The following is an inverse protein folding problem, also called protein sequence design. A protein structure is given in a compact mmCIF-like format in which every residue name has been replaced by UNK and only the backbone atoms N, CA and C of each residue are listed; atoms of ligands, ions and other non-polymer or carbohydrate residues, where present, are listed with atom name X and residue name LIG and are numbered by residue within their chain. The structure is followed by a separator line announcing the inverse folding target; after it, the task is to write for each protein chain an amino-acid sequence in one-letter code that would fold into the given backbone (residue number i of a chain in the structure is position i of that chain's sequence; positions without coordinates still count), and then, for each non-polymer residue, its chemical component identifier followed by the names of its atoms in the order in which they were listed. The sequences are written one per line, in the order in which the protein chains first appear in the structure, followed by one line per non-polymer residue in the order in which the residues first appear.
data_IF_652824612631
#
_entry.id   IF_652824612631
#
_cell.length_a   1.000
_cell.length_b   1.000
_cell.length_c   1.000
_cell.angle_alpha   90.00
_cell.angle_beta   90.00
_cell.angle_gamma   90.00
#
_symmetry.space_group_name_H-M   'P 1'
#
loop_
_entity.id
_entity.type
_entity.pdbx_description
1 polymer ?
#
# COMPACT_ATOMS: atom_id res chain seq x y z
N UNK A 1 63.81 0.16 9.13
CA UNK A 1 62.84 0.31 9.57
C UNK A 1 61.31 0.73 9.54
N UNK A 2 61.90 2.59 9.09
CA UNK A 2 60.19 3.24 8.88
C UNK A 2 59.47 2.73 7.76
N UNK A 3 59.91 2.21 6.39
CA UNK A 3 59.15 2.04 5.44
C UNK A 3 58.46 0.74 5.22
N UNK A 4 58.38 0.11 6.53
CA UNK A 4 57.72 -1.09 6.31
C UNK A 4 56.81 -0.93 7.38
N UNK A 5 56.36 0.02 7.97
CA UNK A 5 55.07 0.46 8.40
C UNK A 5 54.10 1.26 7.58
N UNK A 6 54.43 1.93 7.10
CA UNK A 6 53.67 2.59 5.98
C UNK A 6 52.86 1.79 5.06
N UNK A 7 53.85 0.56 4.31
CA UNK A 7 52.94 0.26 3.07
C UNK A 7 52.19 -0.65 3.92
N UNK A 8 52.32 -1.49 5.36
CA UNK A 8 51.14 -2.35 6.00
C UNK A 8 49.91 -1.44 5.80
N UNK A 9 49.81 0.03 6.85
CA UNK A 9 49.11 0.95 7.23
C UNK A 9 47.99 1.15 5.52
N UNK A 10 48.52 1.44 3.95
CA UNK A 10 48.14 1.27 3.26
C UNK A 10 47.26 0.28 2.49
N UNK A 11 47.88 -0.98 3.14
CA UNK A 11 47.27 -2.15 2.49
C UNK A 11 45.74 -2.65 3.37
N UNK A 12 45.84 -2.05 4.88
CA UNK A 12 44.47 -2.27 5.80
C UNK A 12 43.59 -1.63 5.36
N UNK A 13 43.62 -0.25 4.88
CA UNK A 13 42.98 1.24 3.84
C UNK A 13 42.45 0.67 2.78
N UNK A 14 42.80 -0.04 1.80
CA UNK A 14 42.27 -0.70 0.64
C UNK A 14 41.48 -1.64 1.47
N UNK A 15 41.83 -2.78 2.22
CA UNK A 15 40.85 -3.85 2.74
C UNK A 15 39.40 -3.08 3.29
N UNK A 16 39.59 -2.35 4.13
CA UNK A 16 38.23 -1.79 4.86
C UNK A 16 37.86 -0.52 3.60
N UNK A 17 38.06 -0.02 2.70
CA UNK A 17 37.28 0.29 1.36
C UNK A 17 36.58 -0.92 0.64
N UNK A 18 37.07 -1.88 0.71
CA UNK A 18 36.50 -3.40 -0.15
C UNK A 18 35.27 -3.56 0.38
N UNK A 19 34.94 -3.55 1.47
CA UNK A 19 33.99 -4.14 2.42
C UNK A 19 32.84 -2.97 2.50
N UNK A 20 32.94 -1.73 2.11
CA UNK A 20 31.81 -1.22 1.54
C UNK A 20 31.05 -2.32 0.41
N UNK A 21 30.82 -3.51 0.98
CA UNK A 21 29.79 -3.93 0.05
C UNK A 21 28.42 -3.25 -0.31
N UNK A 22 28.35 -2.63 -1.68
CA UNK A 22 27.38 -1.93 -1.90
C UNK A 22 25.83 -3.26 -1.73
N UNK A 23 25.37 -2.81 -0.58
CA UNK A 23 24.56 -2.86 -0.03
C UNK A 23 23.35 -2.48 -1.45
N UNK A 24 23.49 -3.36 -2.07
CA UNK A 24 21.61 -3.13 -2.77
C UNK A 24 21.03 -3.05 -2.24
N UNK A 25 20.73 -2.12 -1.76
CA UNK A 25 19.12 -1.95 -0.66
C UNK A 25 18.45 -2.53 -1.95
N UNK A 26 17.84 -3.77 -1.83
CA UNK A 26 16.62 -4.20 -2.34
C UNK A 26 15.90 -3.78 -2.15
N UNK A 27 15.34 -2.79 -3.33
CA UNK A 27 14.05 -1.97 -3.34
C UNK A 27 12.72 -3.28 -2.59
N UNK A 28 12.13 -2.64 -1.29
CA UNK A 28 11.16 -3.62 -0.90
C UNK A 28 9.92 -2.91 -2.12
N UNK A 29 10.00 -3.51 -3.49
CA UNK A 29 9.18 -3.68 -4.17
C UNK A 29 7.49 -3.94 -4.05
N UNK A 30 6.45 -3.62 -3.65
CA UNK A 30 5.14 -3.84 -3.94
C UNK A 30 4.35 -3.37 -4.07
N UNK A 31 3.48 -4.06 -5.01
CA UNK A 31 2.88 -3.49 -6.32
C UNK A 31 0.83 -3.60 -5.58
N UNK A 32 0.43 -2.70 -5.94
CA UNK A 32 -1.04 -2.40 -5.86
C UNK A 32 -1.78 -2.96 -6.73
N UNK A 33 -3.27 -3.90 -6.65
CA UNK A 33 -3.75 -4.35 -8.16
C UNK A 33 -5.05 -3.47 -7.81
N UNK A 34 -5.73 -2.48 -8.67
CA UNK A 34 -6.89 -2.19 -8.91
C UNK A 34 -8.15 -2.97 -9.35
N UNK A 35 -9.08 -2.92 -8.90
CA UNK A 35 -10.47 -3.77 -9.43
C UNK A 35 -10.37 -5.40 -10.08
N UNK A 36 -9.30 -5.97 -9.60
CA UNK A 36 -9.82 -7.39 -10.09
C UNK A 36 -10.08 -8.61 -9.67
N UNK A 37 -10.85 -9.20 -10.59
CA UNK A 37 -11.45 -10.25 -9.88
C UNK A 37 -10.67 -11.36 -9.89
N UNK A 38 -10.36 -11.61 -11.22
CA UNK A 38 -10.00 -13.43 -11.64
C UNK A 38 -8.26 -13.36 -10.25
N UNK A 39 -8.54 -14.37 -10.34
CA UNK A 39 -6.65 -15.07 -9.31
C UNK A 39 -5.65 -14.84 -10.50
N UNK A 40 -4.28 -14.25 -10.41
CA UNK A 40 -3.46 -14.66 -10.27
C UNK A 40 -2.56 -15.68 -11.31
N UNK A 41 -2.36 -15.53 -12.45
CA UNK A 41 -2.39 -16.87 -13.13
C UNK A 41 -0.59 -17.42 -12.69
N UNK A 42 -0.39 -18.27 -13.34
CA UNK A 42 0.97 -19.24 -13.15
C UNK A 42 2.18 -18.19 -13.48
N UNK A 43 1.74 -17.57 -15.19
CA UNK A 43 2.78 -16.39 -15.58
C UNK A 43 2.86 -15.27 -14.91
N UNK A 44 1.81 -14.90 -14.51
CA UNK A 44 1.88 -13.55 -13.63
C UNK A 44 2.75 -13.39 -12.43
N UNK A 45 2.49 -14.49 -11.96
CA UNK A 45 3.19 -15.41 -10.48
C UNK A 45 4.86 -15.55 -10.38
N UNK A 46 4.54 -16.26 -11.77
CA UNK A 46 6.36 -16.66 -12.29
C UNK A 46 6.71 -14.84 -13.07
N UNK A 47 6.20 -13.77 -12.88
CA UNK A 47 6.78 -12.69 -13.31
C UNK A 47 7.04 -11.73 -11.93
N UNK A 48 6.19 -11.97 -11.00
CA UNK A 48 5.90 -11.36 -10.10
C UNK A 48 6.68 -11.95 -9.03
N UNK A 49 7.12 -13.64 -9.07
CA UNK A 49 8.41 -13.40 -8.65
C UNK A 49 9.52 -13.56 -8.99
N UNK A 50 9.85 -13.70 -10.49
CA UNK A 50 11.24 -12.57 -11.09
C UNK A 50 12.08 -11.27 -10.72
N UNK A 51 10.79 -10.43 -10.49
CA UNK A 51 11.12 -9.39 -10.08
C UNK A 51 11.34 -9.34 -8.53
N UNK A 52 11.09 -10.34 -7.74
CA UNK A 52 11.18 -10.60 -6.54
C UNK A 52 9.96 -9.37 -5.63
N UNK A 53 8.75 -9.37 -6.26
CA UNK A 53 7.91 -9.06 -5.40
C UNK A 53 7.57 -9.99 -4.08
N UNK A 54 7.34 -9.71 -3.08
CA UNK A 54 6.99 -10.73 -2.28
C UNK A 54 5.53 -9.87 -1.48
N UNK A 55 4.83 -8.36 -1.69
CA UNK A 55 3.79 -7.82 -1.21
C UNK A 55 2.72 -7.68 -2.13
N UNK A 56 1.64 -8.01 -2.39
CA UNK A 56 0.95 -7.12 -3.20
C UNK A 56 -0.83 -6.64 -2.84
N UNK A 57 -0.45 -5.76 -2.38
CA UNK A 57 -1.82 -4.87 -1.78
C UNK A 57 -3.11 -4.80 -2.64
N UNK A 58 -3.80 -5.79 -2.52
CA UNK A 58 -5.38 -5.86 -3.49
C UNK A 58 -6.18 -5.51 -2.81
N UNK A 59 -7.16 -4.90 -3.92
CA UNK A 59 -8.25 -4.12 -3.67
C UNK A 59 -9.08 -5.59 -3.51
N UNK A 60 -9.82 -5.03 -2.03
CA UNK A 60 -10.97 -6.09 -2.39
C UNK A 60 -12.75 -5.78 -2.21
N UNK A 61 -12.43 -4.19 -2.44
CA UNK A 61 -13.61 -3.80 -2.79
C UNK A 61 -13.60 -2.22 -2.22
N UNK A 62 -15.26 -1.42 -2.62
CA UNK A 62 -15.28 -0.38 -1.81
C UNK A 62 -16.60 0.08 -0.94
N UNK A 63 -16.06 0.31 0.23
CA UNK A 63 -17.45 0.77 1.08
C UNK A 63 -17.81 2.60 0.68
N UNK A 64 -19.01 2.45 0.34
CA UNK A 64 -19.89 3.49 0.67
C UNK A 64 -20.17 4.31 1.61
N UNK A 65 -20.17 5.29 2.32
CA UNK A 65 -21.19 5.84 3.11
C UNK A 65 -22.18 6.89 2.43
N UNK A 66 -23.37 6.45 2.90
CA UNK A 66 -24.27 7.62 3.26
C UNK A 66 -25.48 7.33 4.45
N UNK A 67 -25.09 8.92 4.92
CA UNK A 67 -25.89 9.46 6.05
C UNK A 67 -24.61 8.71 7.00
N UNK A 68 -25.03 7.70 8.13
CA UNK A 68 -24.43 7.15 9.15
C UNK A 68 -24.22 5.70 8.80
N UNK A 69 -24.44 5.04 7.64
CA UNK A 69 -24.22 3.66 6.97
C UNK A 69 -23.48 3.53 6.24
N UNK A 70 -22.30 2.36 6.36
CA UNK A 70 -21.31 1.98 5.25
C UNK A 70 -21.64 0.96 4.46
N UNK A 71 -22.21 0.82 3.28
CA UNK A 71 -22.19 -0.60 2.71
C UNK A 71 -21.19 -0.92 1.57
N UNK A 72 -20.81 -1.88 1.19
CA UNK A 72 -19.94 -2.54 0.64
C UNK A 72 -21.16 -2.19 -1.36
N UNK A 73 -20.54 -1.47 -2.04
CA UNK A 73 -20.50 -0.83 -2.92
C UNK A 73 -20.49 -1.50 -4.14
N UNK A 74 -19.12 -2.45 -4.24
CA UNK A 74 -18.38 -3.28 -4.98
C UNK A 74 -17.72 -4.03 -4.30
N UNK A 75 -17.35 -5.56 -4.32
CA UNK A 75 -16.44 -6.23 -3.74
C UNK A 75 -15.97 -7.29 -5.07
N UNK A 76 -14.63 -7.50 -4.67
CA UNK A 76 -13.69 -8.50 -5.35
C UNK A 76 -13.38 -9.65 -4.92
N UNK A 77 -13.02 -10.53 -5.59
CA UNK A 77 -12.35 -11.71 -4.99
C UNK A 77 -10.94 -11.48 -4.30
N UNK A 78 -10.40 -11.57 -3.02
CA UNK A 78 -9.23 -11.92 -2.14
C UNK A 78 -9.06 -13.33 -3.12
N UNK A 79 -7.50 -13.33 -3.33
CA UNK A 79 -6.78 -13.93 -3.37
C UNK A 79 -6.31 -15.32 -2.74
N UNK A 80 -7.09 -16.61 -2.85
CA UNK A 80 -6.98 -18.01 -2.32
C UNK A 80 -5.69 -18.51 -2.10
N UNK A 81 -4.44 -18.25 -2.01
CA UNK A 81 -3.37 -18.98 -2.24
C UNK A 81 -2.44 -19.13 -1.05
N UNK A 82 -2.48 -20.25 -0.67
CA UNK A 82 -1.51 -20.80 0.65
C UNK A 82 -0.05 -21.33 -0.10
N UNK A 83 -0.55 -21.37 -1.50
CA UNK A 83 0.83 -21.91 -2.32
C UNK A 83 1.54 -20.62 -2.70
N UNK A 84 1.40 -19.73 -3.30
CA UNK A 84 2.34 -18.48 -3.41
C UNK A 84 3.10 -18.01 -2.09
N UNK A 85 4.95 -17.54 -2.67
CA UNK A 85 6.01 -17.10 -1.74
C UNK A 85 5.38 -15.72 -1.49
N UNK A 86 3.75 -14.75 -2.40
CA UNK A 86 3.47 -13.80 -2.73
C UNK A 86 2.78 -13.46 -1.64
N UNK A 87 2.34 -12.68 -0.08
CA UNK A 87 1.70 -11.99 1.00
C UNK A 87 0.68 -11.41 -0.08
N UNK A 88 -0.88 -11.30 0.01
CA UNK A 88 -1.46 -10.68 -0.31
C UNK A 88 -2.71 -9.92 0.97
N UNK A 89 -2.02 -8.15 1.01
CA UNK A 89 -2.54 -7.53 1.61
C UNK A 89 -4.06 -7.16 1.01
N UNK A 90 -5.27 -7.18 2.09
CA UNK A 90 -6.19 -6.54 1.41
C UNK A 90 -6.65 -4.93 1.83
N UNK A 91 -6.87 -4.11 0.70
CA UNK A 91 -7.17 -2.98 0.44
C UNK A 91 -8.77 -2.97 0.55
N UNK A 92 -9.36 -1.88 1.05
CA UNK A 92 -10.64 -1.38 0.97
C UNK A 92 -10.74 0.14 0.57
N UNK A 93 -11.28 0.43 -0.46
CA UNK A 93 -11.53 1.40 -0.34
C UNK A 93 -12.69 2.36 0.36
N UNK A 94 -12.56 3.58 0.63
CA UNK A 94 -13.54 4.21 1.47
C UNK A 94 -14.15 5.44 0.30
N UNK A 95 -15.40 5.17 0.64
CA UNK A 95 -15.78 6.39 -0.62
C UNK A 95 -16.87 7.07 0.25
N UNK A 96 -17.05 8.69 -0.02
CA UNK A 96 -18.08 9.45 0.77
C UNK A 96 -18.24 10.47 0.32
N UNK A 97 -19.29 10.91 0.11
CA UNK A 97 -20.01 12.12 0.04
C UNK A 97 -20.55 13.27 1.01
N UNK A 98 -20.70 12.33 1.90
CA UNK A 98 -21.31 13.41 3.65
C UNK A 98 -20.47 14.31 3.60
N UNK A 99 -20.71 15.38 4.10
CA UNK A 99 -20.51 16.48 4.97
C UNK A 99 -19.38 15.77 6.19
N UNK A 100 -20.09 15.06 6.83
CA UNK A 100 -19.27 14.56 8.24
C UNK A 100 -19.71 12.79 8.18
N UNK A 101 -18.41 11.88 7.64
CA UNK A 101 -18.90 10.67 7.42
C UNK A 101 -18.76 9.80 8.55
N UNK A 102 -17.36 10.61 9.86
CA UNK A 102 -16.72 9.79 10.54
C UNK A 102 -17.90 10.22 12.58
N UNK A 103 -18.99 10.69 11.86
CA UNK A 103 -19.90 10.44 13.53
C UNK A 103 -19.46 9.11 14.00
N UNK A 104 -19.91 9.27 15.79
CA UNK A 104 -19.72 7.49 16.46
C UNK A 104 -20.63 6.34 15.65
N UNK A 105 -21.63 6.99 15.31
CA UNK A 105 -22.75 5.69 14.51
C UNK A 105 -22.02 5.19 13.13
N UNK A 106 -21.80 6.63 12.67
CA UNK A 106 -21.24 5.88 11.44
C UNK A 106 -19.82 4.79 11.59
N UNK A 107 -19.15 5.68 12.42
CA UNK A 107 -17.93 4.71 12.82
C UNK A 107 -18.00 3.48 13.74
N UNK A 108 -18.92 3.13 14.21
CA UNK A 108 -19.69 2.18 14.40
C UNK A 108 -19.89 1.14 13.12
N UNK A 109 -20.42 1.32 12.27
CA UNK A 109 -21.13 0.50 11.26
C UNK A 109 -19.84 0.30 10.31
N UNK A 110 -18.66 1.25 10.24
CA UNK A 110 -17.34 1.19 9.53
C UNK A 110 -16.71 0.23 10.04
N UNK A 111 -16.68 0.32 11.52
CA UNK A 111 -15.70 -1.23 11.98
C UNK A 111 -16.31 -2.15 11.79
N UNK A 112 -17.83 -2.23 11.74
CA UNK A 112 -18.51 -3.82 11.91
C UNK A 112 -18.09 -4.16 10.13
N UNK A 113 -18.13 -3.24 9.38
CA UNK A 113 -18.27 -3.93 8.13
C UNK A 113 -16.08 -4.39 7.77
N UNK A 114 -15.64 -3.45 8.58
CA UNK A 114 -14.31 -4.24 8.08
C UNK A 114 -13.53 -5.36 9.11
N UNK A 115 -14.18 -5.64 10.26
CA UNK A 115 -14.11 -6.31 11.29
C UNK A 115 -14.17 -7.86 10.74
N UNK A 116 -15.19 -8.03 9.48
CA UNK A 116 -15.50 -9.20 8.51
C UNK A 116 -14.07 -9.26 7.88
N UNK A 117 -13.29 -8.02 7.07
CA UNK A 117 -12.56 -8.51 6.44
C UNK A 117 -11.03 -8.53 7.35
N UNK A 118 -10.44 -8.01 8.43
CA UNK A 118 -9.50 -8.14 9.35
C UNK A 118 -9.34 -9.33 9.94
N UNK A 119 -9.91 -10.15 10.59
CA UNK A 119 -10.27 -11.00 11.18
C UNK A 119 -9.54 -12.29 10.88
N UNK A 120 -8.81 -11.97 9.23
CA UNK A 120 -8.17 -12.94 8.57
C UNK A 120 -6.92 -12.32 8.28
N UNK A 121 -6.45 -11.41 8.24
CA UNK A 121 -5.50 -10.88 7.95
C UNK A 121 -4.74 -10.22 8.82
N UNK A 122 -3.29 -10.43 8.71
CA UNK A 122 -2.06 -9.51 9.62
C UNK A 122 -2.04 -8.25 9.39
N UNK A 123 -2.55 -7.39 8.38
CA UNK A 123 -2.31 -6.00 7.23
C UNK A 123 -3.82 -6.29 7.32
N UNK A 124 -3.89 -4.30 6.96
CA UNK A 124 -5.28 -4.20 6.17
C UNK A 124 -4.57 -2.63 5.58
N UNK A 125 -4.84 -2.16 4.50
CA UNK A 125 -4.51 -0.96 3.80
C UNK A 125 -6.11 -0.42 3.69
N UNK A 126 -6.33 1.18 4.00
CA UNK A 126 -7.67 1.68 3.35
C UNK A 126 -6.71 2.86 2.35
N UNK A 127 -7.63 2.67 1.34
CA UNK A 127 -7.96 3.50 0.57
C UNK A 127 -8.49 4.87 0.61
N UNK A 128 -8.41 6.35 1.20
CA UNK A 128 -9.67 7.33 1.22
C UNK A 128 -8.45 8.40 1.01
N UNK A 129 -9.45 9.28 -0.04
CA UNK A 129 -8.93 10.86 0.13
C UNK A 129 -10.05 11.80 0.85
N UNK A 130 -9.24 11.86 1.55
CA UNK A 130 -10.21 12.54 3.15
C UNK A 130 -9.89 14.07 2.82
N UNK A 131 -10.76 15.18 2.53
CA UNK A 131 -10.54 16.28 2.11
C UNK A 131 -9.97 16.84 4.05
N UNK A 132 -9.00 17.58 3.46
CA UNK A 132 -8.54 18.27 4.60
C UNK A 132 -9.06 18.52 6.21
N UNK A 133 -10.10 19.08 5.84
CA UNK A 133 -11.07 19.78 6.67
C UNK A 133 -11.62 18.70 7.69
N UNK A 134 -11.55 17.16 7.08
CA UNK A 134 -12.09 15.97 7.59
C UNK A 134 -10.25 15.01 8.30
N UNK A 135 -9.53 15.35 8.09
CA UNK A 135 -8.20 14.31 8.32
C UNK A 135 -8.02 14.01 9.83
N UNK A 136 -8.25 15.48 10.84
CA UNK A 136 -8.51 14.96 12.13
C UNK A 136 -9.89 13.85 12.45
N UNK A 137 -10.42 14.20 11.87
CA UNK A 137 -11.18 12.94 12.30
C UNK A 137 -11.36 11.51 11.38
N UNK A 138 -10.80 11.72 10.47
CA UNK A 138 -10.06 10.58 9.76
C UNK A 138 -8.73 9.73 10.76
N UNK A 139 -8.16 10.64 11.51
CA UNK A 139 -6.82 9.90 11.98
C UNK A 139 -7.45 9.58 13.23
N UNK A 140 -8.73 9.96 13.86
CA UNK A 140 -9.20 9.03 15.48
C UNK A 140 -10.16 8.02 14.96
N UNK A 141 -10.52 7.80 13.44
CA UNK A 141 -11.09 6.87 12.90
C UNK A 141 -10.29 6.09 12.78
N UNK A 142 -9.03 6.22 12.43
CA UNK A 142 -7.85 5.22 11.83
C UNK A 142 -7.07 4.56 13.01
N UNK A 143 -7.76 5.21 14.53
CA UNK A 143 -7.06 4.80 15.75
C UNK A 143 -7.94 3.71 16.18
N UNK A 144 -9.38 3.63 15.68
CA UNK A 144 -10.13 2.85 15.72
C UNK A 144 -10.27 1.75 15.31
N UNK A 145 -9.71 1.92 13.75
CA UNK A 145 -9.90 0.96 13.05
C UNK A 145 -8.20 -0.06 13.21
N UNK A 146 -7.49 0.74 13.57
CA UNK A 146 -5.87 -0.04 14.03
C UNK A 146 -6.24 -1.18 15.35
N UNK A 147 -7.35 -0.85 15.73
CA UNK A 147 -7.47 -1.93 17.10
C UNK A 147 -8.40 -2.96 16.47
N UNK A 148 -8.89 -2.89 15.23
CA UNK A 148 -9.02 -4.61 14.42
C UNK A 148 -7.94 -5.24 13.68
N UNK A 149 -6.98 -4.66 13.58
CA UNK A 149 -5.86 -5.33 12.74
C UNK A 149 -4.54 -5.24 13.36
N UNK A 150 -3.75 -6.47 13.08
CA UNK A 150 -2.23 -5.99 13.71
C UNK A 150 -1.18 -4.98 13.77
N UNK A 151 -1.50 -4.49 11.55
CA UNK A 151 -0.83 -3.42 10.82
C UNK A 151 -2.22 -2.44 10.40
N UNK A 152 -2.50 -1.79 10.18
CA UNK A 152 -2.67 -0.55 9.69
C UNK A 152 -1.96 0.41 8.34
N UNK A 153 -2.47 0.05 6.91
CA UNK A 153 -1.87 1.00 6.17
C UNK A 153 -2.83 2.19 6.09
N UNK A 154 -2.23 2.93 5.05
CA UNK A 154 -3.24 3.79 3.96
C UNK A 154 -2.33 4.31 3.26
N UNK A 155 -3.20 4.31 1.82
CA UNK A 155 -2.87 5.14 0.73
C UNK A 155 -2.95 6.36 1.11
N UNK A 156 -1.79 7.28 1.26
CA UNK A 156 -1.94 8.74 1.14
C UNK A 156 -2.35 9.98 0.06
N UNK A 157 -2.60 10.62 0.05
CA UNK A 157 -2.03 12.10 -0.46
C UNK A 157 -0.78 12.71 -0.77
N UNK A 158 -0.51 12.70 -1.70
CA UNK A 158 1.13 13.73 -1.63
C UNK A 158 1.39 14.44 -0.51
N UNK A 159 0.27 15.41 -0.63
CA UNK A 159 0.77 16.56 0.41
C UNK A 159 0.30 16.12 1.92
N UNK A 160 0.05 15.08 1.97
CA UNK A 160 -0.18 14.57 3.68
C UNK A 160 1.31 14.19 4.42
N UNK A 161 2.43 14.20 3.24
CA UNK A 161 3.41 13.96 3.57
C UNK A 161 4.31 14.92 4.44
N UNK A 162 3.65 16.64 4.32
CA UNK A 162 3.62 17.81 5.28
C UNK A 162 3.79 17.32 6.63
N UNK A 163 4.56 18.14 7.56
CA UNK A 163 4.60 17.88 8.84
C UNK A 163 3.49 17.99 9.94
N UNK A 164 2.64 19.02 9.60
CA UNK A 164 1.23 19.38 10.20
C UNK A 164 0.20 18.11 9.94
N UNK A 165 0.09 17.80 8.36
CA UNK A 165 -0.50 16.25 8.20
C UNK A 165 -0.40 14.69 8.99
N UNK A 166 1.24 14.93 8.40
CA UNK A 166 2.07 13.74 9.63
C UNK A 166 1.56 13.94 11.38
N UNK A 167 1.85 14.89 11.55
CA UNK A 167 1.42 14.75 13.23
C UNK A 167 0.21 14.54 13.44
N UNK A 168 -0.67 14.11 12.66
CA UNK A 168 -2.31 13.93 13.01
C UNK A 168 -2.33 12.53 12.44
N UNK A 169 -1.42 11.50 11.41
CA UNK A 169 -1.48 10.57 10.68
C UNK A 169 -0.64 9.49 11.39
N UNK A 170 -0.04 9.98 11.46
CA UNK A 170 1.45 9.26 12.05
C UNK A 170 1.36 8.35 13.42
N UNK A 171 0.77 8.66 14.40
CA UNK A 171 0.35 7.66 15.32
C UNK A 171 -0.76 6.79 15.67
N UNK A 172 -1.76 6.69 14.10
CA UNK A 172 -2.48 6.24 14.10
C UNK A 172 -2.59 4.48 12.95
N UNK A 173 -1.25 4.82 12.53
CA UNK A 173 -0.77 3.87 11.12
C UNK A 173 0.36 3.65 11.72
N UNK A 174 0.30 2.47 10.92
CA UNK A 174 2.08 1.55 10.99
C UNK A 174 2.72 2.43 9.29
N UNK A 175 2.07 2.45 8.54
CA UNK A 175 2.57 2.81 7.31
C UNK A 175 1.57 4.06 6.54
N UNK A 176 2.51 4.97 6.21
CA UNK A 176 1.43 6.02 5.05
C UNK A 176 2.27 5.44 4.10
N UNK A 177 1.14 5.45 2.64
CA UNK A 177 1.79 5.33 1.31
C UNK A 177 1.50 6.05 0.27
N UNK A 178 2.12 7.41 -0.15
CA UNK A 178 2.07 8.40 -0.80
C UNK A 178 1.60 7.62 -1.89
N UNK A 179 0.34 8.49 -2.47
CA UNK A 179 0.13 8.22 -4.28
C UNK A 179 0.83 8.84 -5.34
N UNK A 180 1.99 8.86 -5.47
CA UNK A 180 2.61 9.76 -6.42
C UNK A 180 2.55 9.18 -7.80
N UNK A 181 1.36 9.82 -8.45
CA UNK A 181 1.00 9.66 -9.43
C UNK A 181 -0.35 10.42 -9.99
N UNK A 182 -0.94 10.53 -10.95
CA UNK A 182 -2.16 11.11 -11.40
C UNK A 182 -1.69 13.14 -11.09
N UNK A 183 0.05 13.52 -11.26
CA UNK A 183 0.19 14.76 -11.52
C UNK A 183 -0.33 15.45 -12.40
N UNK A 184 -0.47 14.99 -13.65
CA UNK A 184 -1.10 15.41 -14.83
C UNK A 184 -2.44 15.07 -14.85
N UNK A 185 -3.36 15.90 -15.89
CA UNK A 185 -4.38 15.67 -16.40
C UNK A 185 -4.61 14.16 -16.61
N UNK A 186 -5.38 13.58 -16.64
CA UNK A 186 -6.09 12.45 -17.39
C UNK A 186 -5.90 12.39 -18.94
N UNK A 187 -5.14 11.84 -19.36
CA UNK A 187 -5.10 12.24 -20.68
C UNK A 187 -6.30 11.56 -21.55
N UNK A 188 -7.10 12.22 -22.01
CA UNK A 188 -8.66 12.12 -23.19
C UNK A 188 -7.99 10.78 -23.66
N UNK A 189 -7.86 9.73 -23.00
CA UNK A 189 -8.07 8.39 -23.90
C UNK A 189 -8.94 8.49 -24.68
N UNK A 190 -8.86 8.32 -26.10
CA UNK A 190 -9.72 8.55 -27.17
C UNK A 190 -9.67 6.96 -27.41
N UNK A 191 -10.42 5.61 -26.88
CA UNK A 191 -10.20 4.20 -27.61
C UNK A 191 -9.67 3.65 -26.83
N UNK A 192 -8.31 4.19 -25.81
CA UNK A 192 -7.12 3.21 -25.94
C UNK A 192 -7.79 2.69 -24.51
N UNK A 193 -7.81 1.60 -24.00
CA UNK A 193 -7.54 0.70 -22.79
C UNK A 193 -6.41 0.93 -22.49
N UNK A 194 -6.64 0.85 -20.81
CA UNK A 194 -5.23 1.42 -19.91
C UNK A 194 -4.31 0.06 -20.04
N UNK A 195 -3.31 0.46 -19.76
CA UNK A 195 -2.20 -0.56 -19.97
C UNK A 195 -2.18 -1.56 -18.85
N UNK A 196 -2.19 -2.75 -19.77
CA UNK A 196 -1.74 -4.03 -18.38
C UNK A 196 -0.98 -3.73 -17.55
N UNK A 197 -0.98 -4.56 -16.40
CA UNK A 197 0.29 -4.61 -15.46
C UNK A 197 1.71 -5.62 -16.01
N UNK A 198 1.01 -6.38 -16.66
CA UNK A 198 2.59 -6.65 -17.69
C UNK A 198 2.28 -6.48 -19.02
N UNK A 199 3.59 -5.93 -19.64
CA UNK A 199 3.53 -5.26 -21.00
C UNK A 199 3.07 -6.74 -21.52
N UNK A 200 2.09 -6.71 -22.74
CA UNK A 200 1.36 -7.49 -24.10
C UNK A 200 2.33 -8.37 -24.19
N UNK A 201 3.76 -7.85 -25.12
CA UNK A 201 4.79 -8.57 -25.48
C UNK A 201 5.69 -9.66 -24.66
N UNK A 202 5.23 -9.77 -23.33
CA UNK A 202 5.71 -10.93 -22.38
C UNK A 202 4.78 -11.74 -22.25
N UNK A 203 3.45 -11.32 -22.49
CA UNK A 203 2.06 -12.18 -22.52
C UNK A 203 1.96 -13.31 -23.95
N UNK A 204 2.62 -12.93 -24.83
CA UNK A 204 2.93 -13.42 -26.09
C UNK A 204 4.15 -14.11 -26.26
N UNK A 205 3.82 -15.71 -25.77
CA UNK A 205 4.99 -16.51 -26.15
C UNK A 205 4.14 -17.87 -26.01
#
# INVERSE_FOLDING_TARGET
MRHSLQRVLILATAAIISTIAVSSHAHDLRYWVWQHDDPLDEQELTELAAQKIDTIYWQIGELENIGVTWRWKVRFNFPSSDTTRIRFVPVVRLVSREHQPFSDASVTVLLASLSAVSAKHDELQLDYDAPDRLLADYARTLNRIHGLVPRLTIAALPHWSRADYLKLLEPNVDELLPMLYDFEAEPILKDQSPLPLISPEKISK
#
